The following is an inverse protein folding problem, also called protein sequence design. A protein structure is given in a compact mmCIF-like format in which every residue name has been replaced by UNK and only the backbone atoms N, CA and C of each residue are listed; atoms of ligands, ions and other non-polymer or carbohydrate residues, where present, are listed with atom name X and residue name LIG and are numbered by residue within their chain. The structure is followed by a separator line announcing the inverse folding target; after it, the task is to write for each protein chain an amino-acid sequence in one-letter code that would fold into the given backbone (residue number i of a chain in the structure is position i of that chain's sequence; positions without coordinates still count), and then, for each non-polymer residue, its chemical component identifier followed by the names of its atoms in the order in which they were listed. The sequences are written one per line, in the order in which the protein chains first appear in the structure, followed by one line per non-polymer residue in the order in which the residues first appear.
data_IF_800156931911
#
_entry.id   IF_800156931911
#
_cell.length_a   1.000
_cell.length_b   1.000
_cell.length_c   1.000
_cell.angle_alpha   90.00
_cell.angle_beta   90.00
_cell.angle_gamma   90.00
#
_symmetry.space_group_name_H-M   'P 1'
#
loop_
_entity.id
_entity.type
_entity.pdbx_description
1 polymer ?
#
# COMPACT_ATOMS: atom_id res chain seq x y z
N UNK A 1 41.08 -21.89 34.72
CA UNK A 1 40.85 -21.38 33.52
C UNK A 1 39.88 -22.10 32.54
N UNK A 2 38.57 -21.21 32.78
CA UNK A 2 37.63 -22.10 31.79
C UNK A 2 37.91 -21.43 30.22
N UNK A 3 37.04 -21.99 29.10
CA UNK A 3 37.05 -21.76 27.99
C UNK A 3 35.86 -20.97 28.05
N UNK A 4 35.23 -19.50 26.82
CA UNK A 4 34.96 -19.09 26.89
C UNK A 4 33.76 -19.31 25.89
N UNK A 5 32.38 -19.22 26.14
CA UNK A 5 31.17 -19.74 25.75
C UNK A 5 31.22 -18.63 24.47
N UNK A 6 31.10 -19.48 23.33
CA UNK A 6 31.20 -18.74 21.58
C UNK A 6 29.49 -17.86 21.92
N UNK A 7 30.00 -16.80 21.28
CA UNK A 7 28.68 -16.22 21.25
C UNK A 7 27.73 -16.55 19.78
N UNK A 8 26.82 -17.39 19.88
CA UNK A 8 25.82 -18.00 18.43
C UNK A 8 25.14 -16.56 17.85
N UNK A 9 25.58 -16.21 16.69
CA UNK A 9 24.99 -15.05 15.87
C UNK A 9 23.85 -15.55 14.98
N UNK A 10 22.93 -15.98 15.55
CA UNK A 10 22.12 -16.67 15.08
C UNK A 10 20.27 -15.70 15.41
N UNK A 11 20.33 -15.07 16.20
CA UNK A 11 19.09 -13.65 15.82
C UNK A 11 18.38 -13.88 14.66
N UNK A 12 17.90 -14.89 14.36
CA UNK A 12 17.25 -14.39 12.83
C UNK A 12 15.35 -14.31 13.59
N UNK A 13 15.62 -12.97 13.47
CA UNK A 13 13.97 -12.17 14.07
C UNK A 13 12.98 -13.22 13.30
N UNK A 14 12.15 -14.24 13.31
CA UNK A 14 11.10 -14.18 13.25
C UNK A 14 10.40 -13.51 12.37
N UNK A 15 10.18 -13.61 10.87
CA UNK A 15 9.73 -12.71 10.11
C UNK A 15 8.06 -12.45 10.34
N UNK A 16 7.71 -11.47 11.25
CA UNK A 16 6.22 -10.82 11.39
C UNK A 16 5.85 -10.14 10.76
N UNK A 17 6.51 -9.99 9.30
CA UNK A 17 5.15 -8.85 8.05
C UNK A 17 3.75 -9.22 8.29
N UNK A 18 3.30 -8.07 8.00
CA UNK A 18 1.84 -8.41 7.99
C UNK A 18 1.58 -8.36 6.74
N UNK A 19 0.12 -9.06 6.06
CA UNK A 19 -0.45 -9.06 5.13
C UNK A 19 -1.58 -7.70 5.13
N UNK A 20 -1.33 -6.89 3.81
CA UNK A 20 -2.57 -5.79 3.06
C UNK A 20 -3.02 -6.47 2.75
N UNK A 21 -4.43 -6.66 2.41
CA UNK A 21 -4.97 -7.17 1.65
C UNK A 21 -6.74 -6.03 0.94
N UNK A 22 -6.08 -5.02 0.32
CA UNK A 22 -7.04 -3.92 -0.13
C UNK A 22 -8.25 -4.63 -0.83
N UNK A 23 -9.23 -4.53 -0.52
CA UNK A 23 -10.54 -4.92 -1.54
C UNK A 23 -11.13 -6.26 -0.70
N UNK A 24 -10.78 -6.72 0.85
CA UNK A 24 -11.02 -7.96 1.17
C UNK A 24 -12.35 -8.02 1.58
N UNK A 25 -13.10 -7.02 1.83
CA UNK A 25 -14.71 -7.04 1.78
C UNK A 25 -15.72 -6.24 1.28
N UNK A 26 -15.83 -6.76 0.06
CA UNK A 26 -16.30 -6.16 -1.20
C UNK A 26 -17.59 -5.89 -0.95
N UNK A 27 -18.08 -4.98 -1.73
CA UNK A 27 -19.78 -4.39 -1.59
C UNK A 27 -20.24 -5.16 -3.04
N UNK A 28 -20.29 -6.56 -2.20
CA UNK A 28 -21.24 -7.96 -3.04
C UNK A 28 -22.40 -8.20 -2.70
N UNK A 29 -23.50 -8.66 -3.24
CA UNK A 29 -24.39 -9.69 -2.63
C UNK A 29 -23.77 -10.89 -1.77
N UNK A 30 -24.28 -10.79 -0.42
CA UNK A 30 -23.06 -12.41 0.29
C UNK A 30 -23.21 -13.32 -0.32
N UNK A 31 -24.55 -13.39 -1.59
CA UNK A 31 -24.98 -14.96 -1.49
C UNK A 31 -23.47 -15.39 -2.94
N UNK A 32 -22.97 -13.78 -3.01
CA UNK A 32 -22.04 -14.80 -4.34
C UNK A 32 -20.17 -14.45 -3.52
N UNK A 33 -20.74 -14.08 -1.88
CA UNK A 33 -19.00 -14.46 -1.60
C UNK A 33 -18.55 -15.75 -1.34
N UNK A 34 -17.84 -16.96 -1.95
CA UNK A 34 -17.58 -17.99 -2.11
C UNK A 34 -16.80 -18.64 0.16
N UNK A 35 -16.92 -19.39 0.21
CA UNK A 35 -16.45 -19.94 1.35
C UNK A 35 -14.85 -19.79 1.64
N UNK A 36 -14.27 -19.28 2.46
CA UNK A 36 -12.52 -19.04 2.55
C UNK A 36 -12.41 -19.60 3.73
N UNK A 37 -12.23 -20.68 3.57
CA UNK A 37 -12.13 -21.75 4.95
C UNK A 37 -10.80 -21.19 5.72
N UNK A 38 -9.77 -20.61 5.70
CA UNK A 38 -8.44 -20.22 5.81
C UNK A 38 -8.74 -19.08 6.43
N UNK A 39 -8.99 -17.98 5.95
CA UNK A 39 -9.65 -16.69 6.28
C UNK A 39 -10.58 -16.99 7.48
N UNK A 40 -11.52 -17.61 7.02
CA UNK A 40 -12.80 -17.98 8.09
C UNK A 40 -12.14 -18.56 9.40
N UNK A 41 -11.09 -19.31 9.42
CA UNK A 41 -10.26 -19.99 10.45
C UNK A 41 -9.78 -19.06 11.56
N UNK A 42 -9.06 -17.69 10.68
CA UNK A 42 -8.18 -16.78 10.82
C UNK A 42 -9.14 -15.82 11.77
N UNK A 43 -10.17 -15.57 10.98
CA UNK A 43 -11.09 -14.49 11.62
C UNK A 43 -12.14 -14.96 12.64
N UNK A 44 -11.99 -16.41 13.06
CA UNK A 44 -12.71 -16.83 13.99
C UNK A 44 -12.46 -17.08 15.35
N UNK A 45 -10.71 -17.84 15.13
CA UNK A 45 -9.66 -17.71 16.51
C UNK A 45 -8.87 -16.62 16.70
N UNK A 46 -8.52 -15.55 15.42
CA UNK A 46 -8.06 -14.36 15.58
C UNK A 46 -8.49 -13.16 16.90
N UNK A 47 -7.86 -12.56 16.79
CA UNK A 47 -8.32 -11.19 16.99
C UNK A 47 -8.78 -9.95 16.50
N UNK A 48 -9.97 -9.31 16.25
CA UNK A 48 -10.10 -8.63 15.23
C UNK A 48 -10.65 -7.43 15.58
N UNK A 49 -9.40 -6.18 15.17
CA UNK A 49 -9.82 -4.89 15.37
C UNK A 49 -9.88 -4.00 14.13
N UNK A 50 -11.07 -3.13 14.41
CA UNK A 50 -11.55 -2.33 13.34
C UNK A 50 -11.27 -0.98 14.08
N UNK A 51 -10.55 0.22 13.43
CA UNK A 51 -10.25 0.98 13.21
C UNK A 51 -10.56 2.12 12.30
N UNK A 52 -11.78 3.13 12.72
CA UNK A 52 -11.72 4.47 11.97
C UNK A 52 -10.80 5.48 11.62
N UNK A 53 -10.52 6.18 10.32
CA UNK A 53 -10.09 7.13 9.77
C UNK A 53 -8.69 7.86 11.15
N UNK A 54 -9.22 8.17 11.87
CA UNK A 54 -8.07 8.95 12.84
C UNK A 54 -7.16 7.89 13.12
N UNK A 55 -7.49 6.53 13.81
CA UNK A 55 -6.51 5.91 14.00
C UNK A 55 -5.84 4.66 13.06
N UNK A 56 -6.07 5.18 11.98
CA UNK A 56 -5.65 4.46 10.67
C UNK A 56 -4.05 3.90 11.27
N UNK A 57 -3.16 5.10 11.68
CA UNK A 57 -1.70 5.21 11.91
C UNK A 57 -1.66 4.11 12.65
N UNK A 58 -2.30 4.36 13.99
CA UNK A 58 -2.18 3.72 15.35
C UNK A 58 -2.27 1.96 14.91
N UNK A 59 -3.06 1.86 14.24
CA UNK A 59 -3.47 0.10 13.76
C UNK A 59 -2.29 -0.64 12.99
N UNK A 60 -1.00 -0.09 12.54
CA UNK A 60 0.05 -0.75 12.00
C UNK A 60 1.09 -1.12 12.60
N UNK A 61 1.17 -2.35 13.34
CA UNK A 61 2.01 -2.78 14.23
C UNK A 61 3.59 -1.50 13.79
N UNK A 62 3.55 -1.45 15.39
CA UNK A 62 5.26 -0.29 15.88
C UNK A 62 6.23 -1.57 15.24
N UNK A 63 6.95 -0.81 13.79
CA UNK A 63 7.79 -1.22 13.81
C UNK A 63 8.94 -0.08 13.96
N UNK A 64 9.63 -0.67 15.29
CA UNK A 64 11.07 -0.16 15.33
C UNK A 64 11.74 -0.67 13.97
N UNK A 65 11.90 0.30 12.93
CA UNK A 65 12.99 0.60 12.38
C UNK A 65 13.16 2.38 11.61
N UNK A 66 14.21 2.48 11.70
CA UNK A 66 14.35 3.53 11.40
C UNK A 66 14.64 4.31 9.97
N UNK A 67 14.25 3.42 9.29
CA UNK A 67 14.42 3.41 7.55
C UNK A 67 12.96 4.10 7.03
N UNK A 68 12.72 4.77 6.32
CA UNK A 68 11.40 5.04 5.77
C UNK A 68 11.30 4.16 4.44
N UNK A 69 9.76 3.74 3.68
CA UNK A 69 10.02 2.88 2.95
C UNK A 69 10.97 3.28 1.50
N UNK A 70 10.55 4.66 1.01
CA UNK A 70 11.75 4.98 -0.30
C UNK A 70 12.87 5.21 0.07
N UNK A 71 13.63 5.07 1.45
CA UNK A 71 14.96 5.05 1.71
C UNK A 71 15.06 3.87 1.49
N UNK A 72 14.38 2.39 1.38
CA UNK A 72 14.66 0.99 1.29
C UNK A 72 14.53 0.78 -0.04
N UNK A 73 13.58 0.91 -0.68
CA UNK A 73 13.48 0.56 -2.35
C UNK A 73 15.11 1.37 -2.70
N UNK A 74 15.80 2.71 -2.79
CA UNK A 74 16.64 3.50 -2.91
C UNK A 74 17.67 2.26 -2.54
N UNK A 75 17.88 1.80 -1.28
CA UNK A 75 18.88 1.15 -0.67
C UNK A 75 18.91 -0.36 -1.85
N UNK A 76 17.67 -1.02 -2.45
CA UNK A 76 17.24 -2.32 -3.18
C UNK A 76 17.62 -1.81 -4.19
N UNK A 77 17.35 -0.49 -5.04
CA UNK A 77 17.94 -0.44 -6.32
C UNK A 77 19.45 -0.35 -6.19
N UNK A 78 20.34 0.42 -5.28
CA UNK A 78 21.82 0.65 -5.19
C UNK A 78 21.73 2.38 -5.50
N UNK A 79 20.97 2.90 -5.08
CA UNK A 79 20.72 4.32 -5.22
C UNK A 79 20.90 5.57 -3.83
N UNK A 80 21.31 4.83 -2.96
CA UNK A 80 21.68 5.50 -1.79
C UNK A 80 22.58 6.72 -1.81
N UNK A 81 23.77 6.46 -2.41
CA UNK A 81 24.84 7.62 -2.87
C UNK A 81 24.28 8.90 -3.27
N UNK A 82 23.36 8.81 -4.09
CA UNK A 82 22.22 9.30 -5.32
C UNK A 82 21.85 10.80 -4.45
N UNK A 83 21.15 10.48 -3.19
CA UNK A 83 20.42 11.91 -2.53
C UNK A 83 20.73 11.33 -0.84
N UNK A 84 20.63 11.98 -0.11
CA UNK A 84 20.54 12.12 0.99
C UNK A 84 18.99 11.19 1.89
N UNK A 85 17.96 12.28 1.35
CA UNK A 85 16.53 11.77 1.34
C UNK A 85 15.94 11.38 0.28
N UNK A 86 14.97 10.42 1.00
CA UNK A 86 13.85 9.74 -0.11
C UNK A 86 12.49 9.90 0.24
N UNK A 87 11.96 10.31 -0.78
CA UNK A 87 10.07 9.49 -1.19
C UNK A 87 10.25 8.96 -2.81
N UNK A 88 8.72 8.71 -2.21
CA UNK A 88 7.67 7.76 -3.47
C UNK A 88 7.98 9.03 -3.89
N UNK A 89 7.87 8.89 -5.77
CA UNK A 89 6.82 9.87 -6.29
C UNK A 89 6.26 9.40 -7.80
N UNK A 90 5.15 8.49 -7.34
CA UNK A 90 4.37 7.42 -7.67
C UNK A 90 3.65 8.38 -8.64
N UNK A 91 3.49 7.74 -10.09
CA UNK A 91 3.07 8.65 -11.52
C UNK A 91 1.04 8.03 -10.76
N UNK A 92 0.66 9.44 -10.94
CA UNK A 92 -0.70 8.89 -10.92
C UNK A 92 -2.12 10.02 -11.71
N UNK A 93 -3.55 9.58 -12.06
CA UNK A 93 -4.22 9.80 -13.04
C UNK A 93 -4.71 10.74 -12.11
N UNK A 94 -5.10 11.92 -12.57
CA UNK A 94 -6.53 12.98 -11.39
C UNK A 94 -7.66 13.19 -12.42
N UNK A 95 -8.88 12.71 -12.05
CA UNK A 95 -10.34 12.84 -12.93
C UNK A 95 -10.58 13.71 -12.23
N UNK A 96 -11.48 14.66 -12.91
CA UNK A 96 -12.44 16.14 -12.29
C UNK A 96 -13.41 15.25 -12.25
N UNK A 97 -14.37 15.32 -10.94
CA UNK A 97 -15.75 14.68 -10.86
C UNK A 97 -16.14 16.08 -10.31
N UNK A 98 -17.04 16.39 -10.65
CA UNK A 98 -18.52 17.54 -9.85
C UNK A 98 -17.01 18.55 -9.78
N UNK A 99 -17.17 19.30 -8.25
CA UNK A 99 -16.06 19.77 -7.78
C UNK A 99 -15.17 19.22 -7.11
N UNK A 100 -15.02 17.74 -7.21
CA UNK A 100 -14.11 17.31 -6.89
C UNK A 100 -12.64 16.44 -7.71
N UNK A 101 -11.25 16.30 -7.34
CA UNK A 101 -10.60 15.95 -8.33
C UNK A 101 -9.88 14.73 -7.15
N UNK A 102 -10.42 13.23 -8.39
CA UNK A 102 -10.47 12.32 -7.72
C UNK A 102 -8.92 11.81 -7.80
N UNK A 103 -8.42 10.92 -7.18
CA UNK A 103 -6.91 10.18 -7.42
C UNK A 103 -7.56 8.80 -7.99
N UNK A 104 -6.95 8.43 -9.41
CA UNK A 104 -6.88 7.03 -9.82
C UNK A 104 -5.49 6.86 -9.69
N UNK A 105 -4.68 5.90 -9.49
CA UNK A 105 -3.73 5.00 -8.95
C UNK A 105 -3.04 4.54 -10.25
N UNK A 106 -1.83 3.78 -10.09
CA UNK A 106 -0.93 2.96 -11.24
C UNK A 106 -1.87 1.67 -11.50
N UNK A 107 -2.42 1.03 -10.66
CA UNK A 107 -3.90 0.21 -10.91
C UNK A 107 -4.55 0.06 -11.87
N UNK A 108 -5.09 1.98 -12.34
CA UNK A 108 -6.43 2.31 -12.56
C UNK A 108 -6.04 2.50 -14.54
N UNK A 109 -4.37 2.71 -14.43
CA UNK A 109 -3.76 2.54 -15.53
C UNK A 109 -2.47 2.25 -15.91
N UNK A 110 -2.18 1.20 -17.29
CA UNK A 110 -0.44 1.08 -17.28
C UNK A 110 0.02 2.54 -17.61
N UNK A 111 1.62 2.34 -17.74
CA UNK A 111 2.53 2.78 -18.07
C UNK A 111 3.61 2.22 -18.51
N UNK A 112 4.19 2.63 -19.88
CA UNK A 112 5.21 1.94 -20.74
C UNK A 112 6.63 2.14 -20.21
N UNK A 113 7.52 1.85 -20.25
CA UNK A 113 8.97 2.24 -20.08
C UNK A 113 9.50 2.80 -20.69
N UNK A 114 9.46 3.33 -22.08
CA UNK A 114 9.44 4.51 -22.63
C UNK A 114 8.60 5.95 -22.25
N UNK A 115 7.49 5.65 -21.65
CA UNK A 115 6.68 7.10 -21.30
C UNK A 115 7.32 7.47 -20.31
N UNK A 116 7.70 6.69 -19.36
CA UNK A 116 8.44 6.53 -17.79
C UNK A 116 9.38 7.20 -17.94
N UNK A 117 10.56 6.62 -18.80
CA UNK A 117 11.27 7.22 -18.98
C UNK A 117 11.58 8.88 -19.06
N UNK A 118 11.11 8.73 -20.36
CA UNK A 118 10.60 10.50 -20.93
C UNK A 118 10.00 11.44 -19.84
N UNK A 119 9.11 10.84 -18.65
CA UNK A 119 8.54 11.40 -18.12
C UNK A 119 9.43 11.99 -16.91
N UNK A 120 10.50 10.85 -16.40
CA UNK A 120 11.31 11.62 -15.70
C UNK A 120 12.85 12.07 -15.93
N UNK A 121 12.93 12.04 -17.01
CA UNK A 121 13.93 13.23 -17.23
C UNK A 121 13.53 14.37 -18.06
N UNK A 122 11.93 14.64 -18.05
CA UNK A 122 11.66 16.17 -18.37
C UNK A 122 11.62 16.50 -16.45
N UNK A 123 11.26 16.02 -15.68
CA UNK A 123 10.59 16.04 -14.22
C UNK A 123 12.51 16.36 -13.55
N UNK A 124 13.16 16.04 -14.14
CA UNK A 124 14.79 15.83 -13.64
C UNK A 124 15.41 17.33 -14.56
N UNK A 125 15.12 17.85 -15.73
CA UNK A 125 15.38 18.80 -16.40
C UNK A 125 14.40 19.86 -15.48
N UNK A 126 13.00 19.74 -15.36
CA UNK A 126 13.17 21.20 -14.82
C UNK A 126 13.37 21.34 -13.34
N UNK A 127 13.05 19.85 -12.25
CA UNK A 127 14.11 20.35 -10.98
C UNK A 127 15.19 19.93 -10.36
N UNK A 128 16.41 20.34 -11.35
CA UNK A 128 17.25 20.31 -11.18
C UNK A 128 18.02 21.23 -10.53
N UNK A 129 17.70 22.32 -10.14
CA UNK A 129 18.29 23.48 -9.69
C UNK A 129 17.52 23.31 -8.07
N UNK A 130 16.33 22.78 -7.79
CA UNK A 130 15.67 22.83 -6.57
C UNK A 130 16.35 20.99 -5.90
N UNK A 131 17.40 20.70 -6.06
CA UNK A 131 17.38 19.64 -5.66
C UNK A 131 17.05 18.30 -5.81
N UNK A 132 16.06 17.98 -6.32
CA UNK A 132 14.99 17.23 -7.29
C UNK A 132 15.76 16.00 -7.57
N UNK A 133 16.01 14.69 -7.75
CA UNK A 133 16.49 13.87 -8.25
C UNK A 133 15.40 12.55 -8.58
N UNK A 134 14.68 12.89 -9.63
CA UNK A 134 13.47 11.39 -10.11
C UNK A 134 14.11 10.11 -10.39
N UNK A 135 13.69 9.19 -9.76
CA UNK A 135 14.24 7.45 -10.52
C UNK A 135 12.84 6.75 -10.94
N UNK A 136 12.94 6.18 -12.18
CA UNK A 136 12.04 5.44 -12.24
C UNK A 136 12.36 3.75 -11.55
N UNK A 137 12.44 3.24 -10.66
CA UNK A 137 12.55 1.72 -10.46
C UNK A 137 11.73 0.62 -11.56
N UNK A 138 10.41 1.08 -11.64
CA UNK A 138 9.86 0.39 -12.78
C UNK A 138 9.20 1.37 -13.49
N UNK A 139 8.25 1.38 -14.64
CA UNK A 139 7.56 2.05 -15.59
C UNK A 139 6.36 2.85 -14.04
N UNK A 140 5.75 2.44 -13.41
CA UNK A 140 4.92 2.90 -12.47
C UNK A 140 5.51 3.00 -10.70
N UNK A 141 6.77 2.80 -10.52
CA UNK A 141 7.23 3.28 -9.50
C UNK A 141 8.20 4.01 -9.65
N UNK A 142 7.98 5.22 -9.12
CA UNK A 142 9.03 6.11 -8.72
C UNK A 142 9.62 6.51 -7.82
N UNK A 143 10.81 6.60 -7.56
CA UNK A 143 11.52 8.04 -6.35
C UNK A 143 11.84 9.23 -6.82
N UNK A 144 12.20 9.66 -5.83
CA UNK A 144 12.49 11.34 -5.29
C UNK A 144 13.28 11.28 -4.58
N UNK A 145 14.78 11.64 -5.11
CA UNK A 145 15.60 11.84 -4.49
C UNK A 145 15.92 13.52 -4.00
N UNK A 146 16.61 13.54 -2.69
CA UNK A 146 16.05 14.74 -1.64
C UNK A 146 17.72 15.63 -1.04
N UNK A 147 17.86 16.60 -1.22
CA UNK A 147 18.74 17.01 -0.56
C UNK A 147 18.88 17.14 1.35
N UNK A 148 17.85 17.40 1.50
CA UNK A 148 17.53 18.35 2.96
C UNK A 148 16.27 17.54 3.41
N UNK A 149 16.00 16.82 4.29
CA UNK A 149 15.42 16.04 4.97
C UNK A 149 13.54 17.16 4.65
N UNK A 150 12.38 16.26 3.94
CA UNK A 150 11.39 17.09 4.07
C UNK A 150 10.70 17.42 5.34
N UNK A 151 10.05 18.20 5.66
CA UNK A 151 9.22 18.58 6.95
C UNK A 151 7.63 18.15 6.41
N UNK A 152 7.34 16.97 5.83
CA UNK A 152 5.79 17.14 5.71
C UNK A 152 5.70 15.87 6.47
N UNK A 153 4.22 15.52 6.44
CA UNK A 153 3.64 14.43 6.32
C UNK A 153 2.37 14.28 5.37
N UNK A 154 2.22 13.13 4.97
CA UNK A 154 2.27 12.39 3.57
C UNK A 154 1.19 11.59 3.82
N UNK A 155 0.44 10.80 2.96
CA UNK A 155 -0.63 9.98 2.58
C UNK A 155 -0.33 9.21 1.60
N UNK A 156 -0.20 7.55 1.97
CA UNK A 156 -0.20 7.09 0.85
C UNK A 156 -1.26 6.77 -0.25
N UNK A 157 -0.93 6.84 -1.07
CA UNK A 157 -2.39 6.82 -2.33
C UNK A 157 -2.82 5.90 -2.38
N UNK A 158 -3.04 4.65 -2.06
CA UNK A 158 -3.50 3.31 -1.91
C UNK A 158 -4.76 3.66 -0.79
N UNK A 159 -4.83 4.34 -0.14
CA UNK A 159 -5.66 4.54 0.90
C UNK A 159 -6.93 5.99 0.51
N UNK A 160 -6.53 6.80 -0.76
CA UNK A 160 -7.05 7.71 -1.16
C UNK A 160 -7.76 7.10 -2.73
N UNK A 161 -7.83 6.39 -3.03
CA UNK A 161 -8.21 6.17 -4.56
C UNK A 161 -9.76 6.10 -4.70
N UNK A 162 -9.90 6.83 -5.89
CA UNK A 162 -11.52 7.86 -6.01
C UNK A 162 -11.91 8.38 -5.03
N UNK A 163 -10.81 9.32 -4.31
CA UNK A 163 -11.42 10.40 -3.30
C UNK A 163 -11.01 11.57 -3.80
N UNK A 164 -12.00 12.39 -3.26
CA UNK A 164 -11.09 13.88 -3.33
C UNK A 164 -9.71 14.20 -2.51
N UNK A 165 -8.98 14.68 -3.51
CA UNK A 165 -7.46 14.85 -3.06
C UNK A 165 -7.00 15.90 -2.10
N UNK A 166 -8.00 16.64 -1.45
CA UNK A 166 -7.63 18.13 -1.07
C UNK A 166 -7.03 18.03 0.38
N UNK A 167 -8.07 16.86 0.86
CA UNK A 167 -7.37 17.15 2.56
C UNK A 167 -6.44 16.28 2.84
N UNK A 168 -5.91 15.72 1.09
CA UNK A 168 -4.25 14.63 1.34
C UNK A 168 -3.06 15.05 0.92
N UNK A 169 -3.02 16.07 -0.09
CA UNK A 169 -1.92 16.55 0.19
C UNK A 169 -1.04 16.60 1.17
N UNK A 170 0.01 16.96 0.91
CA UNK A 170 1.31 17.03 2.31
C UNK A 170 0.49 18.35 3.13
N UNK A 171 1.29 17.94 4.75
CA UNK A 171 0.89 19.06 5.59
C UNK A 171 2.53 18.90 6.26
N UNK A 172 2.32 20.25 6.95
CA UNK A 172 3.93 20.35 7.89
C UNK A 172 4.45 21.94 7.37
N UNK A 173 5.33 21.87 7.87
CA UNK A 173 6.25 23.43 7.62
C UNK A 173 6.54 23.67 6.11
N UNK A 174 6.97 22.30 5.46
CA UNK A 174 7.01 22.75 4.03
C UNK A 174 5.99 22.16 3.07
N UNK A 175 4.50 22.03 4.12
CA UNK A 175 3.65 21.81 3.11
C UNK A 175 3.19 22.64 1.99
N UNK A 176 3.39 24.00 1.78
CA UNK A 176 3.17 25.20 0.69
C UNK A 176 3.91 24.68 -0.25
N UNK A 177 5.27 24.38 -0.38
CA UNK A 177 6.54 24.01 -1.13
C UNK A 177 5.93 22.67 -2.00
N UNK A 178 5.84 21.88 -1.05
CA UNK A 178 5.33 20.55 -1.43
C UNK A 178 4.00 20.47 -2.67
N UNK A 179 2.82 21.38 -2.21
CA UNK A 179 1.74 21.68 -2.88
C UNK A 179 2.18 22.70 -4.06
N UNK A 180 3.10 23.42 -3.98
CA UNK A 180 3.39 24.30 -5.03
C UNK A 180 4.21 23.03 -6.45
N UNK A 181 4.95 22.37 -5.39
CA UNK A 181 5.09 21.66 -6.74
C UNK A 181 4.55 20.38 -7.13
N UNK A 182 3.61 19.94 -6.79
CA UNK A 182 3.09 18.64 -6.84
C UNK A 182 1.66 19.62 -8.17
N UNK A 183 1.27 21.17 -8.11
CA UNK A 183 0.78 21.91 -9.07
C UNK A 183 1.80 22.13 -10.35
N UNK A 184 3.04 22.08 -9.83
CA UNK A 184 3.99 22.82 -11.16
C UNK A 184 4.04 21.24 -11.91
N UNK A 185 3.99 19.89 -11.43
CA UNK A 185 4.02 18.35 -12.05
C UNK A 185 3.38 18.53 -12.84
N UNK A 186 1.85 18.88 -12.66
CA UNK A 186 0.63 18.76 -13.61
C UNK A 186 0.68 19.65 -14.12
N UNK A 187 1.15 20.93 -14.09
CA UNK A 187 1.09 21.92 -15.39
C UNK A 187 2.00 21.23 -16.53
N UNK A 188 3.18 20.35 -16.18
CA UNK A 188 4.45 20.08 -16.70
C UNK A 188 4.15 18.74 -17.36
N UNK A 189 3.61 17.82 -16.69
CA UNK A 189 2.85 16.67 -17.49
C UNK A 189 1.81 16.60 -18.63
N UNK A 190 0.90 18.14 -18.20
CA UNK A 190 -0.12 18.01 -18.79
C UNK A 190 0.03 17.77 -20.74
N UNK A 191 1.40 19.29 -20.37
CA UNK A 191 1.36 19.40 -22.19
C UNK A 191 2.36 18.36 -22.73
N UNK A 192 2.53 17.39 -22.27
CA UNK A 192 3.94 16.46 -21.99
C UNK A 192 3.43 15.49 -23.61
N UNK A 193 4.66 15.82 -24.49
CA UNK A 193 4.61 14.72 -25.79
C UNK A 193 3.65 13.06 -25.41
N UNK A 194 4.13 12.80 -24.30
CA UNK A 194 3.73 11.28 -23.38
C UNK A 194 2.49 11.42 -23.71
N UNK A 195 1.61 11.88 -22.77
CA UNK A 195 0.27 12.67 -22.85
C UNK A 195 -0.36 12.64 -24.28
N UNK A 196 0.09 14.12 -24.88
CA UNK A 196 -0.76 13.94 -26.17
C UNK A 196 -0.91 12.63 -27.47
N UNK A 197 0.51 11.79 -26.72
CA UNK A 197 -0.16 10.49 -27.71
C UNK A 197 -0.66 9.72 -26.56
N UNK A 198 -0.97 9.94 -25.21
CA UNK A 198 -1.58 8.83 -24.35
C UNK A 198 -3.11 9.51 -25.19
N UNK A 199 -3.30 10.30 -24.85
CA UNK A 199 -4.82 10.85 -25.45
C UNK A 199 -5.07 10.56 -26.74
N UNK A 200 -4.20 10.79 -27.49
CA UNK A 200 -4.54 10.07 -29.10
C UNK A 200 -4.63 8.46 -29.09
N UNK A 201 -4.32 7.98 -28.00
CA UNK A 201 -4.71 6.74 -27.78
C UNK A 201 -6.02 6.38 -27.46
N UNK A 202 -6.83 7.10 -26.31
CA UNK A 202 -8.08 7.40 -25.69
C UNK A 202 -7.39 6.40 -24.35
N UNK A 203 -6.00 6.77 -24.06
CA UNK A 203 -5.32 6.28 -22.99
C UNK A 203 -5.24 6.94 -21.49
N UNK A 204 -5.40 7.04 -20.23
CA UNK A 204 -5.46 7.70 -19.46
C UNK A 204 -4.03 8.71 -19.35
N UNK A 205 -4.30 9.96 -19.41
CA UNK A 205 -2.99 10.99 -19.17
C UNK A 205 -2.40 10.61 -17.74
N UNK A 206 -1.36 10.82 -17.58
CA UNK A 206 -0.36 11.19 -16.43
C UNK A 206 -0.18 11.85 -16.14
N UNK A 207 -1.19 12.56 -15.24
CA UNK A 207 -1.38 14.04 -14.68
C UNK A 207 -0.82 14.62 -14.11
N UNK A 208 0.27 14.05 -12.78
CA UNK A 208 1.02 14.36 -11.89
C UNK A 208 1.78 13.10 -11.35
N UNK A 209 2.34 13.44 -9.94
CA UNK A 209 3.18 12.55 -9.25
C UNK A 209 2.80 12.97 -8.37
N UNK A 210 2.52 11.41 -6.93
CA UNK A 210 2.09 11.74 -5.57
C UNK A 210 3.52 10.97 -4.79
N UNK A 211 3.48 12.91 -4.02
CA UNK A 211 4.97 12.57 -3.20
C UNK A 211 4.24 11.63 -1.92
N UNK A 212 4.70 10.63 -1.47
CA UNK A 212 4.49 10.22 -0.50
C UNK A 212 6.25 9.12 0.25
N UNK A 213 5.93 8.77 1.75
CA UNK A 213 6.65 7.93 2.56
C UNK A 213 6.08 7.40 3.48
N UNK A 214 6.39 6.27 4.02
CA UNK A 214 5.69 5.51 5.27
C UNK A 214 6.88 5.21 5.85
N UNK A 215 6.80 4.55 7.07
CA UNK A 215 8.12 4.20 8.16
C UNK A 215 7.86 2.83 7.35
N UNK A 216 9.32 2.48 7.35
CA UNK A 216 9.58 0.92 6.52
C UNK A 216 8.91 -0.24 7.03
N UNK A 217 8.02 -0.45 8.09
CA UNK A 217 7.75 -1.62 9.04
C UNK A 217 6.05 -1.48 8.40
N UNK A 218 5.55 -0.60 7.55
CA UNK A 218 4.48 -1.04 6.55
C UNK A 218 4.96 -1.73 5.97
N UNK A 219 5.82 -1.49 5.00
CA UNK A 219 6.80 -2.27 3.52
C UNK A 219 7.35 -3.22 4.05
N UNK A 220 7.42 -4.15 5.46
CA UNK A 220 7.62 -5.37 5.70
C UNK A 220 6.21 -6.54 4.98
N UNK A 221 5.31 -5.63 4.53
CA UNK A 221 4.13 -6.10 4.59
C UNK A 221 4.15 -6.87 3.12
N UNK A 222 3.71 -7.94 3.30
CA UNK A 222 3.33 -8.82 1.66
C UNK A 222 2.15 -7.44 1.34
N UNK A 223 1.75 -6.88 0.54
CA UNK A 223 0.63 -6.52 -0.13
C UNK A 223 -0.01 -7.62 -1.29
N UNK A 224 -0.96 -7.48 -1.22
CA UNK A 224 -1.92 -8.57 -2.12
C UNK A 224 -3.44 -7.38 -2.71
N UNK A 225 -3.01 -7.12 -4.24
CA UNK A 225 -4.00 -6.22 -4.66
C UNK A 225 -4.48 -7.04 -5.15
N UNK A 226 -4.93 -8.11 -6.05
CA UNK A 226 -5.79 -9.10 -6.29
C UNK A 226 -7.15 -8.68 -6.41
N UNK A 227 -7.70 -8.56 -5.71
CA UNK A 227 -8.98 -7.78 -4.81
C UNK A 227 -9.03 -7.00 -5.05
N UNK A 228 -8.78 -5.65 -5.03
CA UNK A 228 -8.96 -4.39 -5.40
C UNK A 228 -9.51 -3.86 -5.73
N UNK A 229 -9.30 -4.06 -7.25
CA UNK A 229 -9.64 -3.54 -8.34
C UNK A 229 -11.13 -4.08 -8.94
N UNK A 230 -11.20 -5.62 -8.65
CA UNK A 230 -12.54 -6.14 -8.51
C UNK A 230 -13.74 -5.72 -7.47
N UNK A 231 -12.94 -5.49 -6.54
CA UNK A 231 -13.83 -4.67 -4.99
C UNK A 231 -14.62 -3.73 -5.67
N UNK A 232 -13.40 -2.71 -6.12
CA UNK A 232 -13.59 -1.11 -6.32
C UNK A 232 -14.62 -1.06 -7.67
N UNK A 233 -14.59 -2.12 -8.33
CA UNK A 233 -15.72 -2.14 -9.93
C UNK A 233 -17.21 -2.64 -9.31
N UNK A 234 -17.24 -3.01 -8.28
CA UNK A 234 -18.16 -4.41 -8.03
C UNK A 234 -18.51 -5.28 -8.77
N UNK A 235 -16.56 -5.82 -9.24
CA UNK A 235 -16.61 -7.65 -9.99
C UNK A 235 -16.81 -8.75 -8.96
N UNK A 236 -18.41 -9.27 -9.12
CA UNK A 236 -18.04 -9.95 -8.11
C UNK A 236 -17.78 -11.60 -8.42
N UNK A 237 -17.46 -11.79 -9.43
CA UNK A 237 -16.79 -13.13 -10.19
C UNK A 237 -15.39 -12.46 -9.93
N UNK A 238 -14.75 -11.67 -10.47
CA UNK A 238 -13.21 -12.06 -10.68
C UNK A 238 -12.63 -11.61 -9.19
N UNK A 239 -13.49 -10.87 -8.45
CA UNK A 239 -13.08 -10.80 -6.95
C UNK A 239 -13.18 -12.40 -6.23
N UNK A 240 -14.42 -12.82 -6.63
CA UNK A 240 -14.55 -14.47 -6.17
C UNK A 240 -13.33 -15.44 -6.75
N UNK A 241 -12.75 -15.31 -7.98
CA UNK A 241 -11.61 -16.00 -8.55
C UNK A 241 -10.68 -15.41 -7.12
N UNK A 242 -10.29 -14.21 -7.24
CA UNK A 242 -9.20 -13.61 -6.56
C UNK A 242 -9.32 -14.24 -5.14
N UNK A 243 -9.98 -13.91 -4.27
CA UNK A 243 -10.41 -14.42 -2.94
C UNK A 243 -10.18 -15.89 -2.82
N UNK A 244 -10.48 -16.78 -3.47
CA UNK A 244 -9.99 -18.50 -3.43
C UNK A 244 -8.72 -18.09 -3.54
N UNK A 245 -7.73 -17.71 -4.93
CA UNK A 245 -6.44 -17.47 -4.93
C UNK A 245 -5.59 -17.08 -3.59
N UNK A 246 -6.31 -16.39 -2.76
CA UNK A 246 -5.65 -15.63 -1.56
C UNK A 246 -5.62 -16.35 -0.43
N UNK A 247 -7.19 -17.02 -0.38
CA UNK A 247 -7.26 -17.96 0.62
C UNK A 247 -6.40 -19.16 0.37
N UNK A 248 -6.17 -19.93 -0.77
CA UNK A 248 -5.70 -20.92 -0.84
C UNK A 248 -3.92 -20.98 -0.93
N UNK A 249 -3.59 -19.64 -1.79
CA UNK A 249 -2.18 -19.89 -1.86
C UNK A 249 -1.07 -18.93 -1.08
N UNK A 250 -1.82 -18.07 -0.13
CA UNK A 250 -1.59 -17.33 0.77
C UNK A 250 -1.64 -17.45 2.17
N UNK A 251 -3.24 -17.38 2.49
CA UNK A 251 -3.62 -17.74 3.90
C UNK A 251 -2.97 -18.81 4.18
N UNK A 252 -3.80 -19.99 3.50
CA UNK A 252 -3.47 -21.30 3.70
C UNK A 252 -1.98 -21.49 4.52
N UNK A 253 -0.83 -21.07 3.44
CA UNK A 253 0.67 -21.54 3.57
C UNK A 253 0.90 -20.94 4.93
N UNK A 254 0.48 -19.75 5.36
CA UNK A 254 0.65 -19.03 6.40
C UNK A 254 0.43 -19.16 7.55
N UNK A 255 -1.12 -19.95 7.56
CA UNK A 255 -1.43 -20.73 8.67
C UNK A 255 -0.68 -21.39 8.97
N UNK A 256 -0.16 -22.56 7.63
CA UNK A 256 0.68 -23.66 7.92
C UNK A 256 2.26 -23.17 8.66
N UNK A 257 2.65 -22.28 8.48
CA UNK A 257 3.40 -21.78 8.79
C UNK A 257 3.71 -21.40 10.41
N UNK A 258 2.65 -21.23 10.72
CA UNK A 258 1.92 -20.15 12.01
C UNK A 258 1.88 -21.94 12.93
N UNK A 259 1.24 -22.72 12.27
CA UNK A 259 1.16 -24.19 13.30
C UNK A 259 2.63 -25.05 13.17
N UNK A 260 3.11 -25.21 12.54
CA UNK A 260 4.78 -25.44 12.42
C UNK A 260 5.71 -24.69 13.34
N UNK A 261 5.11 -23.64 13.74
CA UNK A 261 6.01 -22.68 14.52
C UNK A 261 7.46 -21.88 14.08
N UNK A 262 6.94 -22.23 12.63
CA UNK A 262 8.15 -21.20 11.38
C UNK A 262 7.47 -19.79 11.26
N UNK A 263 6.27 -19.46 12.04
CA UNK A 263 5.99 -18.19 12.30
C UNK A 263 5.15 -17.82 13.72
N UNK A 264 5.29 -17.07 14.07
CA UNK A 264 4.71 -16.48 16.00
C UNK A 264 3.42 -16.42 15.31
N UNK A 265 3.18 -15.34 15.00
CA UNK A 265 2.03 -14.66 14.17
C UNK A 265 1.94 -14.11 12.88
N UNK A 266 -0.13 -13.80 12.85
CA UNK A 266 -0.11 -14.09 11.36
C UNK A 266 -0.91 -12.55 11.61
N UNK A 267 -0.51 -11.38 11.02
CA UNK A 267 -1.37 -10.19 10.65
C UNK A 267 -1.80 -10.06 9.55
N UNK A 268 -3.30 -9.95 9.65
CA UNK A 268 -3.89 -9.53 8.13
C UNK A 268 -4.21 -8.18 8.46
N UNK A 269 -4.25 -7.34 7.54
CA UNK A 269 -4.79 -5.82 7.17
C UNK A 269 -5.84 -5.90 6.11
N UNK A 270 -6.87 -5.63 6.27
CA UNK A 270 -7.96 -5.14 5.38
C UNK A 270 -8.36 -3.68 5.48
N UNK A 271 -7.81 -3.29 4.31
CA UNK A 271 -8.23 -2.08 4.16
C UNK A 271 -9.34 -1.68 3.12
N UNK A 272 -10.57 -0.67 3.53
CA UNK A 272 -12.03 -0.44 3.17
C UNK A 272 -12.10 0.94 3.29
N UNK A 273 -12.48 1.65 2.12
CA UNK A 273 -12.77 3.11 2.34
C UNK A 273 -11.69 3.75 3.20
N UNK A 274 -12.72 3.82 4.53
CA UNK A 274 -12.23 4.99 5.73
C UNK A 274 -11.27 4.21 6.56
N UNK A 275 -11.58 2.89 6.60
CA UNK A 275 -11.72 1.79 7.64
C UNK A 275 -10.52 0.76 7.51
N UNK A 276 -9.96 0.61 8.50
CA UNK A 276 -9.06 -0.74 8.53
C UNK A 276 -9.55 -1.53 9.76
N UNK A 277 -9.46 -2.62 9.02
CA UNK A 277 -9.98 -4.32 10.25
C UNK A 277 -8.21 -4.80 9.97
N UNK A 278 -7.58 -5.19 11.43
CA UNK A 278 -6.70 -5.86 11.41
C UNK A 278 -6.47 -6.99 11.99
N UNK A 279 -6.58 -8.16 11.99
CA UNK A 279 -6.67 -9.45 11.95
C UNK A 279 -5.29 -10.16 12.70
N UNK A 280 -5.36 -10.13 13.90
CA UNK A 280 -3.99 -10.79 14.68
C UNK A 280 -4.34 -12.31 14.88
N UNK A 281 -3.33 -13.32 14.35
CA UNK A 281 -3.40 -14.86 15.03
C UNK A 281 -2.13 -15.20 15.85
N UNK A 282 -2.25 -15.45 16.73
CA UNK A 282 -1.10 -16.39 17.24
C UNK A 282 -1.21 -17.74 17.11
N UNK A 283 -0.01 -18.59 17.27
CA UNK A 283 -0.28 -20.07 17.36
C UNK A 283 -1.06 -20.71 18.12
N UNK A 284 -0.72 -20.32 19.21
CA UNK A 284 -2.15 -20.08 20.64
C UNK A 284 -3.46 -20.13 20.52
N UNK A 285 -3.79 -19.11 19.62
CA UNK A 285 -4.86 -19.08 19.47
C UNK A 285 -5.42 -20.00 18.64
N UNK A 286 -4.82 -20.78 17.43
CA UNK A 286 -5.09 -21.91 16.62
C UNK A 286 -5.71 -22.63 17.55
N UNK A 287 -5.69 -23.04 18.80
CA UNK A 287 -6.15 -23.77 19.72
C UNK A 287 -7.42 -23.44 20.33
N UNK A 288 -8.14 -22.37 19.90
CA UNK A 288 -9.68 -22.69 20.04
C UNK A 288 -10.65 -23.04 19.21
N UNK A 289 -10.74 -24.04 19.38
CA UNK A 289 -11.38 -25.38 18.59
C UNK A 289 -12.87 -25.25 18.63
N UNK A 290 -13.01 -24.53 19.88
CA UNK A 290 -14.31 -23.74 20.36
C UNK A 290 -14.92 -22.64 19.32
N UNK A 291 -14.26 -21.55 19.01
CA UNK A 291 -14.62 -21.08 18.23
C UNK A 291 -14.88 -21.08 16.55
N UNK A 292 -15.99 -21.33 15.86
CA UNK A 292 -16.48 -22.00 14.36
C UNK A 292 -16.13 -20.68 13.91
N UNK A 293 -15.55 -21.78 12.34
CA UNK A 293 -15.50 -20.67 11.65
C UNK A 293 -16.74 -20.36 10.63
N UNK A 294 -17.62 -19.05 10.70
CA UNK A 294 -18.39 -18.53 9.90
C UNK A 294 -17.73 -18.34 8.75
N UNK A 295 -18.73 -17.91 7.56
CA UNK A 295 -18.66 -17.34 6.28
C UNK A 295 -18.66 -16.11 6.15
N UNK A 296 -17.56 -15.67 5.52
CA UNK A 296 -17.02 -14.18 5.41
C UNK A 296 -18.05 -13.01 5.73
N UNK A 297 -18.97 -13.20 5.07
CA UNK A 297 -20.48 -12.33 5.02
C UNK A 297 -21.38 -12.54 6.00
N UNK A 298 -21.44 -13.58 7.21
CA UNK A 298 -21.63 -13.31 9.04
C UNK A 298 -20.69 -12.84 10.11
N UNK A 299 -19.63 -12.54 9.31
CA UNK A 299 -18.41 -12.26 10.35
C UNK A 299 -18.71 -10.94 11.44
N UNK A 300 -19.33 -10.82 12.48
CA UNK A 300 -19.40 -9.71 13.42
C UNK A 300 -18.44 -8.91 13.12
N UNK A 301 -18.72 -7.52 13.38
CA UNK A 301 -17.40 -6.36 13.35
C UNK A 301 -17.36 -5.55 11.70
N UNK A 302 -17.71 -7.09 10.49
CA UNK A 302 -17.24 -6.44 9.19
C UNK A 302 -18.12 -5.29 8.80
N UNK A 303 -19.67 -5.66 8.99
CA UNK A 303 -20.73 -4.75 8.76
C UNK A 303 -20.47 -3.64 8.79
N UNK A 304 -19.65 -3.19 9.94
CA UNK A 304 -19.27 -1.61 10.42
C UNK A 304 -18.45 -1.03 10.14
N UNK A 305 -17.88 -1.72 8.57
CA UNK A 305 -16.83 -0.81 7.69
C UNK A 305 -18.13 -0.23 6.88
N UNK A 306 -19.14 -0.79 6.36
CA UNK A 306 -19.90 -0.40 5.00
C UNK A 306 -20.79 0.93 5.54
N UNK A 307 -20.65 1.89 6.29
CA UNK A 307 -21.38 2.78 6.88
C UNK A 307 -20.66 3.86 7.46
N UNK A 308 -19.55 3.68 7.71
CA UNK A 308 -18.51 4.90 8.19
C UNK A 308 -17.67 6.24 6.91
#
# INVERSE_FOLDING_TARGET
MKPGRGTDPKGVCPQTSPLIVPGLFPEIPDALIPRLPHLELALARGHLTVAHRGQMLECWPDAAGDISFATRMAREAGLLNEAAHWLCADPIHLQVEGDALLLLERYSFSVREEESAALVETLNQHFAEEGLKFFALSPDVWLVGLNEPPRISTTHPLTRVGRNIDGYLPQGEDASRWRARFNEVQMLLHQHPVNQKREARRERMISGVWFWDTPASIHSAQVVETLRGPSAYGDAEAWRVAALQLDGEVIGPMLDALRRGKRQELTLVAVEGRCAATLTLTRWQLWRFWRRPQPLARTPGIPALEHA
#
